data_IF_698785900210
#
_entry.id   IF_698785900210
#
_cell.length_a   1.000
_cell.length_b   1.000
_cell.length_c   1.000
_cell.angle_alpha   90.00
_cell.angle_beta   90.00
_cell.angle_gamma   90.00
#
_symmetry.space_group_name_H-M   'P 1'
#
loop_
_entity.id
_entity.type
_entity.pdbx_description
1 polymer ?
#
# COMPACT_ATOMS: atom_id res chain seq x y z
N UNK A 1 3.79 -1.35 -2.94
CA UNK A 1 4.58 -1.80 -2.13
C UNK A 1 5.53 -2.95 -2.22
N UNK A 2 6.70 -2.36 -2.66
CA UNK A 2 7.94 -3.62 -3.11
C UNK A 2 8.28 -4.75 -2.50
N UNK A 3 8.13 -4.94 -1.42
CA UNK A 3 7.67 -6.06 -0.57
C UNK A 3 7.19 -7.04 -0.61
N UNK A 4 5.82 -6.46 -1.08
CA UNK A 4 4.38 -7.43 -2.18
C UNK A 4 4.42 -7.27 -3.04
N UNK A 5 5.23 -7.17 -4.29
CA UNK A 5 5.37 -7.05 -5.04
C UNK A 5 4.06 -6.39 -6.11
N UNK A 6 3.08 -5.15 -5.35
CA UNK A 6 2.13 -5.15 -5.61
C UNK A 6 2.62 -3.62 -5.84
N UNK A 7 1.92 -3.14 -7.74
CA UNK A 7 1.72 -1.45 -8.06
C UNK A 7 0.20 -2.03 -8.54
N UNK A 8 0.07 -0.62 -8.32
CA UNK A 8 -1.52 -0.62 -8.62
C UNK A 8 -1.60 1.51 -8.73
N UNK A 9 -2.22 2.00 -10.25
CA UNK A 9 -2.32 3.16 -10.42
C UNK A 9 -3.69 3.77 -9.69
N UNK A 10 -3.51 5.25 -9.36
CA UNK A 10 -4.55 5.90 -8.69
C UNK A 10 -5.19 6.70 -10.24
N UNK A 11 -6.09 6.10 -10.45
CA UNK A 11 -6.54 6.76 -11.83
C UNK A 11 -8.11 7.26 -11.16
N UNK A 12 -7.88 8.78 -11.76
CA UNK A 12 -9.10 9.66 -11.46
C UNK A 12 -10.38 8.86 -11.88
N UNK A 13 -11.68 8.27 -11.95
CA UNK A 13 -13.02 7.86 -12.31
C UNK A 13 -12.65 6.77 -12.74
N UNK A 14 -11.90 5.75 -12.26
CA UNK A 14 -11.05 4.58 -12.30
C UNK A 14 -11.02 3.68 -10.74
N UNK A 15 -11.87 2.48 -10.66
CA UNK A 15 -11.78 1.89 -9.62
C UNK A 15 -11.03 0.77 -10.27
N UNK A 16 -9.54 0.75 -9.58
CA UNK A 16 -8.63 -0.12 -9.34
C UNK A 16 -8.32 -1.21 -8.63
N UNK A 17 -8.37 -3.05 -8.60
CA UNK A 17 -8.33 -3.51 -7.61
C UNK A 17 -7.07 -4.57 -8.38
N UNK A 18 -6.78 -4.71 -6.77
CA UNK A 18 -5.73 -5.99 -6.65
C UNK A 18 -5.65 -6.94 -4.88
N UNK A 19 -5.15 -8.01 -4.69
CA UNK A 19 -5.47 -8.83 -3.98
C UNK A 19 -4.31 -8.47 -3.39
N UNK A 20 -4.50 -8.68 -2.03
CA UNK A 20 -3.10 -8.95 -1.02
C UNK A 20 -2.84 -9.78 -0.01
N UNK A 21 -1.82 -10.73 0.15
CA UNK A 21 -1.61 -11.52 0.95
C UNK A 21 -0.59 -11.50 1.67
N UNK A 22 -0.46 -11.38 3.06
CA UNK A 22 0.38 -11.05 4.11
C UNK A 22 0.65 -12.27 4.55
N UNK A 23 1.80 -13.00 4.25
CA UNK A 23 2.99 -14.22 4.73
C UNK A 23 3.18 -14.08 6.34
N UNK A 24 3.57 -12.93 6.60
CA UNK A 24 3.80 -12.58 8.20
C UNK A 24 3.77 -11.22 8.71
N UNK A 25 3.04 -10.81 9.62
CA UNK A 25 3.23 -10.37 10.73
C UNK A 25 4.49 -8.95 10.66
N UNK A 26 3.80 -7.60 10.10
CA UNK A 26 5.14 -6.29 10.32
C UNK A 26 4.66 -5.52 9.57
N UNK A 27 5.93 -4.29 9.25
CA UNK A 27 4.61 -3.04 8.52
C UNK A 27 5.80 -2.73 7.41
N UNK A 28 5.12 -3.00 6.01
CA UNK A 28 5.65 -2.55 4.72
C UNK A 28 5.49 -1.70 4.29
N UNK A 29 6.63 -0.86 3.75
CA UNK A 29 6.51 0.47 3.52
C UNK A 29 6.67 0.39 1.42
N UNK A 30 5.85 1.61 1.36
CA UNK A 30 5.76 2.11 -0.26
C UNK A 30 6.11 3.54 -0.15
N UNK A 31 6.14 3.84 -1.81
CA UNK A 31 6.10 5.48 -1.79
C UNK A 31 4.85 5.38 -3.31
N UNK A 32 4.87 6.43 -3.26
CA UNK A 32 3.60 7.03 -4.26
C UNK A 32 4.94 6.65 -6.23
N UNK A 33 4.57 6.29 -6.62
CA UNK A 33 5.30 5.33 -8.30
C UNK A 33 4.72 6.06 -9.33
N UNK A 34 4.43 7.42 -9.37
CA UNK A 34 4.14 7.88 -10.67
C UNK A 34 3.79 9.37 -10.51
N UNK A 35 4.28 10.21 -11.11
CA UNK A 35 4.70 11.43 -10.77
C UNK A 35 3.32 12.10 -10.23
N UNK A 36 2.99 12.94 -9.52
CA UNK A 36 1.59 13.29 -9.19
C UNK A 36 1.47 14.84 -8.70
N UNK A 37 2.65 15.63 -8.42
CA UNK A 37 2.77 16.99 -8.37
C UNK A 37 4.25 17.41 -7.47
N UNK A 38 4.19 18.82 -7.09
CA UNK A 38 5.54 18.66 -6.07
C UNK A 38 5.91 18.07 -4.85
N UNK A 39 4.65 17.63 -3.92
CA UNK A 39 4.68 17.07 -2.78
C UNK A 39 4.91 15.28 -3.19
N UNK A 40 5.07 14.66 -4.68
CA UNK A 40 5.04 13.60 -4.94
C UNK A 40 6.39 12.82 -4.14
N UNK A 41 7.67 13.52 -3.77
CA UNK A 41 8.64 12.46 -2.66
C UNK A 41 8.06 12.13 -1.33
N UNK A 42 7.02 13.26 -1.19
CA UNK A 42 6.59 13.14 0.36
C UNK A 42 5.08 12.66 0.52
N UNK A 43 4.75 11.58 0.30
CA UNK A 43 3.73 10.64 -0.12
C UNK A 43 3.79 9.35 0.25
N UNK A 44 4.43 8.81 1.56
CA UNK A 44 4.57 7.27 1.89
C UNK A 44 3.17 6.35 2.16
N UNK A 45 3.29 5.10 1.94
CA UNK A 45 2.28 4.21 2.00
C UNK A 45 3.34 3.15 3.31
N UNK A 46 2.13 3.05 4.19
CA UNK A 46 2.56 1.88 5.11
C UNK A 46 1.70 1.19 5.22
N UNK A 47 1.78 -0.27 5.49
CA UNK A 47 0.87 -1.45 5.75
C UNK A 47 1.37 -2.23 6.76
N UNK A 48 0.55 -2.42 7.95
CA UNK A 48 0.56 -3.19 9.25
C UNK A 48 -0.11 -4.51 9.16
N UNK A 49 0.56 -5.45 9.18
CA UNK A 49 -0.25 -6.95 9.19
C UNK A 49 0.03 -7.19 10.69
N UNK A 50 -1.32 -7.48 11.49
CA UNK A 50 -1.28 -7.94 12.78
C UNK A 50 -2.21 -9.07 12.60
N UNK A 51 -2.39 -10.07 13.71
CA UNK A 51 -2.59 -11.10 13.87
C UNK A 51 -4.57 -10.65 13.97
N UNK A 52 -5.15 -11.63 13.39
CA UNK A 52 -6.67 -10.93 13.53
C UNK A 52 -7.77 -10.45 14.46
N UNK A 53 -7.17 -11.14 15.68
CA UNK A 53 -7.69 -10.91 17.00
C UNK A 53 -7.41 -9.26 17.18
N UNK A 54 -6.21 -8.69 16.76
CA UNK A 54 -5.78 -7.52 16.95
C UNK A 54 -6.43 -6.50 15.68
N UNK A 55 -6.77 -7.36 14.44
CA UNK A 55 -7.10 -6.57 13.76
C UNK A 55 -8.64 -6.03 14.03
N UNK A 56 -9.12 -6.54 14.96
CA UNK A 56 -10.51 -6.76 14.68
C UNK A 56 -11.09 -5.81 16.24
N UNK A 57 -10.31 -6.02 17.30
CA UNK A 57 -10.38 -5.38 18.83
C UNK A 57 -10.35 -3.67 18.50
#
# INVERSE_FOLDING_TARGET
>A
MPSLGVKLDACPGRLNQTSLYLLRNGVFFGQCSEICGSAHGAMPIAVESVDSERFLL
#
